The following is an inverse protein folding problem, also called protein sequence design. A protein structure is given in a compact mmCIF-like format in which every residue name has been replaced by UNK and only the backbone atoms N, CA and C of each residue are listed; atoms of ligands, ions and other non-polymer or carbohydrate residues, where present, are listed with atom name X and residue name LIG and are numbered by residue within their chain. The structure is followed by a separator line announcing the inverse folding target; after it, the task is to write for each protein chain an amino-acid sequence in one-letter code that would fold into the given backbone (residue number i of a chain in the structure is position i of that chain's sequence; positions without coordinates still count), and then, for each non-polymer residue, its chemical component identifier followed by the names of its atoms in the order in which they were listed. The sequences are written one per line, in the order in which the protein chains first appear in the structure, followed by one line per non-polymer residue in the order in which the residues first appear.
data_IF_728583724091
#
_entry.id   IF_728583724091
#
_cell.length_a   1.000
_cell.length_b   1.000
_cell.length_c   1.000
_cell.angle_alpha   90.00
_cell.angle_beta   90.00
_cell.angle_gamma   90.00
#
_symmetry.space_group_name_H-M   'P 1'
#
loop_
_entity.id
_entity.type
_entity.pdbx_description
1 polymer ?
#
# COMPACT_ATOMS: atom_id res chain seq x y z
N UNK A 1 0.29 -16.93 -11.23
CA UNK A 1 -0.28 -18.17 -10.66
C UNK A 1 -0.85 -17.85 -9.20
N UNK A 2 -2.02 -18.68 -9.40
CA UNK A 2 -3.29 -18.62 -7.60
C UNK A 2 -2.23 -18.40 -6.97
N UNK A 3 -2.53 -17.40 -5.51
CA UNK A 3 -1.88 -18.20 -4.48
C UNK A 3 -2.48 -18.92 -3.69
N UNK A 4 -1.94 -20.23 -3.44
CA UNK A 4 -2.79 -21.19 -2.24
C UNK A 4 -3.43 -20.82 -1.53
N UNK A 5 -4.49 -21.33 -0.76
CA UNK A 5 -5.36 -21.31 0.45
C UNK A 5 -4.76 -21.01 1.32
N UNK A 6 -3.97 -21.51 1.58
CA UNK A 6 -2.85 -21.56 2.93
C UNK A 6 -1.89 -20.54 2.26
N UNK A 7 -1.36 -20.40 1.85
CA UNK A 7 -0.34 -19.09 1.30
C UNK A 7 -1.41 -17.50 1.97
N UNK A 8 -2.45 -17.98 1.52
CA UNK A 8 -3.23 -16.73 1.72
C UNK A 8 -3.86 -16.41 3.12
N UNK A 9 -3.88 -17.64 3.78
CA UNK A 9 -4.55 -17.64 5.03
C UNK A 9 -2.89 -17.24 6.38
N UNK A 10 -2.18 -17.86 5.60
CA UNK A 10 -0.70 -17.45 6.30
C UNK A 10 -0.75 -15.63 6.47
N UNK A 11 -0.47 -15.28 5.10
CA UNK A 11 -0.81 -13.59 4.83
C UNK A 11 -1.75 -13.00 5.73
N UNK A 12 -3.06 -13.42 5.83
CA UNK A 12 -4.41 -13.01 6.68
C UNK A 12 -3.63 -12.94 8.33
N UNK A 13 -2.94 -13.85 8.51
CA UNK A 13 -2.60 -13.93 10.33
C UNK A 13 -1.53 -12.70 10.12
N UNK A 14 -0.41 -12.55 8.83
CA UNK A 14 0.24 -11.92 9.39
C UNK A 14 0.31 -10.94 8.82
N UNK A 15 -0.95 -10.02 8.49
CA UNK A 15 -1.48 -8.81 8.32
C UNK A 15 -2.17 -8.79 9.47
N UNK A 16 -2.59 -9.43 10.38
CA UNK A 16 -3.54 -9.15 11.34
C UNK A 16 -2.55 -8.46 12.50
N UNK A 17 -1.55 -9.36 12.79
CA UNK A 17 -0.42 -9.28 14.10
C UNK A 17 0.29 -8.03 13.24
N UNK A 18 0.74 -7.45 12.03
CA UNK A 18 1.45 -6.42 11.51
C UNK A 18 -0.21 -5.13 12.11
N UNK A 19 -1.24 -5.24 11.73
CA UNK A 19 -1.95 -4.03 12.51
C UNK A 19 -2.03 -3.75 13.61
N UNK A 20 -2.35 -5.14 14.31
CA UNK A 20 -1.95 -4.92 15.80
C UNK A 20 -1.05 -3.81 16.02
N UNK A 21 0.23 -4.49 15.83
CA UNK A 21 1.22 -3.35 15.96
C UNK A 21 1.06 -2.00 15.84
N UNK A 22 0.99 -2.23 14.08
CA UNK A 22 0.44 -0.35 13.72
C UNK A 22 -0.58 0.25 14.84
N UNK A 23 -1.80 -0.16 15.17
CA UNK A 23 -2.42 0.62 16.05
C UNK A 23 -1.93 0.58 17.61
N UNK A 24 -0.88 0.11 17.64
CA UNK A 24 -0.14 -0.10 19.42
C UNK A 24 0.99 1.11 19.37
N UNK A 25 1.29 1.98 17.93
CA UNK A 25 1.81 2.74 17.93
C UNK A 25 3.12 2.20 17.62
N UNK A 26 3.28 1.44 16.89
CA UNK A 26 4.62 0.43 16.74
C UNK A 26 4.50 0.32 14.65
N UNK A 27 4.47 1.59 14.02
CA UNK A 27 4.31 1.58 12.64
C UNK A 27 5.40 1.91 11.82
N UNK A 28 6.63 0.87 12.38
CA UNK A 28 7.92 0.74 11.26
C UNK A 28 8.17 -0.77 11.32
N UNK A 29 8.52 -1.44 9.74
CA UNK A 29 8.95 -2.37 9.34
C UNK A 29 10.30 -2.06 8.82
N UNK A 30 11.23 -2.75 8.68
CA UNK A 30 12.52 -2.44 7.82
C UNK A 30 12.87 -1.20 7.68
N UNK A 31 12.30 -0.41 8.57
CA UNK A 31 13.09 0.94 8.66
C UNK A 31 12.18 1.69 7.97
N UNK A 32 11.14 1.42 7.21
CA UNK A 32 9.90 2.01 6.54
C UNK A 32 9.12 2.31 7.23
N UNK A 33 8.56 2.97 7.44
CA UNK A 33 6.92 3.61 8.04
C UNK A 33 5.77 3.13 7.73
N UNK A 34 4.95 2.73 8.40
CA UNK A 34 3.70 1.54 7.37
C UNK A 34 2.52 2.74 8.39
N UNK A 35 0.75 2.06 7.22
CA UNK A 35 0.02 2.32 7.87
C UNK A 35 -0.83 0.91 7.71
N UNK A 36 -2.17 1.06 8.03
CA UNK A 36 -3.18 0.09 7.62
C UNK A 36 -3.84 0.84 6.46
N UNK A 37 -3.89 0.19 5.42
CA UNK A 37 -5.21 0.66 4.27
C UNK A 37 -6.07 -0.16 4.28
N UNK A 38 -7.36 0.66 4.64
CA UNK A 38 -8.58 0.09 4.39
C UNK A 38 -9.22 -0.02 2.86
N UNK A 39 -9.62 -1.42 2.10
CA UNK A 39 -10.45 -1.43 1.24
C UNK A 39 -11.27 -1.78 1.50
N UNK A 40 -12.43 -2.08 0.17
CA UNK A 40 -13.31 -2.67 0.25
C UNK A 40 -13.22 -3.86 -0.96
N UNK A 41 -13.67 -5.08 -0.98
CA UNK A 41 -12.95 -6.20 -2.32
C UNK A 41 -13.94 -5.87 -3.26
N UNK A 42 -13.07 -6.08 -4.18
CA UNK A 42 -13.88 -5.31 -5.47
C UNK A 42 -14.73 -6.71 -5.96
N UNK A 43 -14.91 -7.99 -4.98
CA UNK A 43 -15.78 -8.82 -5.77
C UNK A 43 -16.49 -9.34 -4.80
N UNK A 44 -16.85 -9.19 -3.64
CA UNK A 44 -16.97 -9.68 -2.48
C UNK A 44 -17.66 -8.55 -1.41
N UNK A 45 -17.68 -7.78 -1.85
CA UNK A 45 -17.76 -6.39 -0.93
C UNK A 45 -17.00 -6.18 0.22
N UNK A 46 -16.51 -7.11 0.68
CA UNK A 46 -16.17 -7.26 2.07
C UNK A 46 -14.90 -6.27 2.67
N UNK A 47 -14.88 -5.98 3.86
CA UNK A 47 -13.90 -5.13 4.49
C UNK A 47 -12.06 -5.66 4.12
N UNK A 48 -11.13 -5.28 3.81
CA UNK A 48 -10.26 -5.43 3.37
C UNK A 48 -9.38 -4.56 4.38
N UNK A 49 -7.84 -5.14 5.05
CA UNK A 49 -7.21 -4.76 5.78
C UNK A 49 -5.55 -4.82 5.70
N UNK A 50 -4.65 -3.57 5.28
CA UNK A 50 -3.66 -4.48 4.61
C UNK A 50 -2.84 -3.45 5.27
N UNK A 51 -1.58 -3.98 5.91
CA UNK A 51 -0.26 -3.09 6.39
C UNK A 51 0.63 -2.58 5.08
N UNK A 52 0.71 -1.57 5.33
CA UNK A 52 1.72 -1.04 3.74
C UNK A 52 2.50 -0.10 3.91
N UNK A 53 3.85 0.00 3.76
CA UNK A 53 4.52 0.52 3.76
C UNK A 53 4.99 2.08 2.82
N UNK A 54 4.62 3.43 3.72
CA UNK A 54 4.16 4.81 2.69
C UNK A 54 5.13 5.51 3.24
N UNK A 55 5.57 6.67 1.86
CA UNK A 55 6.57 7.51 1.81
C UNK A 55 5.88 8.83 1.91
N UNK A 56 6.38 9.66 2.07
CA UNK A 56 5.66 11.03 2.32
C UNK A 56 6.22 12.13 1.02
N UNK A 57 5.05 12.42 0.57
CA UNK A 57 5.31 13.01 -1.15
C UNK A 57 6.20 14.75 -0.78
N UNK A 58 6.46 14.78 0.28
CA UNK A 58 6.47 15.94 0.88
C UNK A 58 6.14 17.23 0.66
N UNK A 59 4.35 16.78 1.13
CA UNK A 59 3.60 17.75 1.44
C UNK A 59 2.35 16.75 2.58
N UNK A 60 1.58 17.01 2.43
CA UNK A 60 0.16 16.18 3.10
C UNK A 60 -0.08 14.77 2.40
N UNK A 61 0.04 14.70 1.12
CA UNK A 61 0.33 13.43 0.59
C UNK A 61 0.98 11.99 1.24
N UNK A 62 0.21 10.84 1.20
CA UNK A 62 1.23 9.35 1.38
C UNK A 62 1.24 8.61 -0.12
N UNK A 63 2.70 8.30 -0.14
CA UNK A 63 2.87 7.36 -1.45
C UNK A 63 3.48 6.30 -1.01
N UNK A 64 2.37 5.07 -2.18
CA UNK A 64 1.94 3.78 -1.53
C UNK A 64 3.02 3.11 -3.21
N UNK A 65 3.65 2.12 -3.05
CA UNK A 65 4.30 1.39 -3.94
C UNK A 65 3.64 0.00 -4.16
N UNK A 66 2.76 -0.34 -4.87
CA UNK A 66 2.21 -1.73 -5.64
C UNK A 66 3.49 -2.51 -6.15
N UNK A 67 3.95 -3.17 -5.18
CA UNK A 67 5.35 -4.32 -5.33
C UNK A 67 4.73 -5.73 -5.15
N UNK A 68 3.55 -5.59 -4.37
CA UNK A 68 3.16 -7.38 -3.92
C UNK A 68 2.76 -7.49 -4.95
N UNK A 69 2.53 -7.50 -5.42
CA UNK A 69 1.68 -8.51 -6.62
C UNK A 69 2.04 -9.46 -7.64
N UNK A 70 1.84 -10.84 -7.73
CA UNK A 70 2.94 -11.89 -8.46
C UNK A 70 2.52 -11.14 -10.20
N UNK A 71 3.17 -10.77 -10.82
CA UNK A 71 4.07 -10.44 -11.61
C UNK A 71 2.16 -9.28 -12.23
N UNK A 72 1.84 -8.65 -11.26
CA UNK A 72 0.94 -7.74 -11.99
C UNK A 72 0.61 -6.64 -10.73
N UNK A 73 -0.56 -6.26 -10.60
CA UNK A 73 -1.08 -5.19 -9.07
C UNK A 73 -1.45 -6.04 -8.56
N UNK A 74 -1.14 -5.92 -6.99
CA UNK A 74 -1.69 -6.58 -6.11
C UNK A 74 -3.05 -5.99 -5.68
N UNK A 75 -3.57 -7.01 -4.74
CA UNK A 75 -5.00 -7.17 -4.45
C UNK A 75 -5.25 -5.82 -4.05
N UNK A 76 -5.06 -5.21 -3.03
CA UNK A 76 -5.29 -3.99 -1.67
C UNK A 76 -5.35 -2.87 -3.55
N UNK A 77 -4.31 -2.87 -4.63
CA UNK A 77 -4.54 -1.81 -5.16
C UNK A 77 -5.70 -2.17 -6.56
N UNK A 78 -6.04 -3.07 -6.70
CA UNK A 78 -7.18 -3.28 -7.16
C UNK A 78 -8.39 -3.11 -6.74
N UNK A 79 -8.33 -3.43 -5.45
CA UNK A 79 -9.71 -3.03 -4.62
C UNK A 79 -9.56 -1.56 -4.47
N UNK A 80 -8.63 -0.87 -3.99
CA UNK A 80 -8.55 0.42 -4.19
C UNK A 80 -9.09 1.15 -5.29
N UNK A 81 -8.74 0.76 -6.68
CA UNK A 81 -8.92 1.55 -7.48
C UNK A 81 -10.65 1.20 -8.08
N UNK A 82 -11.01 0.35 -7.62
CA UNK A 82 -12.30 -0.66 -7.70
C UNK A 82 -13.15 0.25 -6.75
N UNK A 83 -13.11 0.73 -5.74
CA UNK A 83 -14.17 1.55 -4.76
C UNK A 83 -13.11 2.63 -4.27
N UNK A 84 -12.77 3.62 -4.65
CA UNK A 84 -12.01 4.72 -4.38
C UNK A 84 -12.59 5.55 -3.16
N UNK A 85 -13.72 5.56 -2.88
CA UNK A 85 -14.60 6.40 -2.30
C UNK A 85 -14.65 5.95 -1.14
N UNK A 86 -14.04 4.52 -0.59
CA UNK A 86 -14.22 3.60 0.45
C UNK A 86 -13.32 3.20 1.44
N UNK A 87 -12.15 4.53 0.59
CA UNK A 87 -10.29 4.07 1.07
C UNK A 87 -10.56 4.59 2.35
N UNK A 88 -10.00 4.22 3.40
CA UNK A 88 -9.44 5.01 4.62
C UNK A 88 -8.49 4.38 4.58
N UNK A 89 -7.21 5.40 5.79
CA UNK A 89 -5.90 4.75 6.50
C UNK A 89 -6.27 4.72 7.91
N UNK A 90 -5.13 3.72 8.50
CA UNK A 90 -5.03 4.33 9.66
C UNK A 90 -3.53 4.71 9.94
N UNK A 91 -3.12 5.47 10.92
CA UNK A 91 -1.11 5.83 11.38
C UNK A 91 -1.50 5.49 12.67
N UNK A 92 -0.18 4.86 12.78
CA UNK A 92 -0.06 4.49 13.85
C UNK A 92 -0.50 5.05 15.49
N UNK A 93 -1.62 4.52 15.83
CA UNK A 93 -2.01 4.48 17.00
C UNK A 93 -2.82 6.21 16.93
N UNK A 94 -3.29 6.11 15.37
CA UNK A 94 -4.03 7.21 14.76
C UNK A 94 -5.62 7.04 14.64
N UNK A 95 -6.50 7.93 14.52
CA UNK A 95 -7.97 7.16 14.01
C UNK A 95 -7.79 7.21 12.80
N UNK A 96 -9.20 6.28 12.08
CA UNK A 96 -9.02 5.72 10.84
C UNK A 96 -9.53 7.25 10.01
N UNK A 97 -8.70 7.65 8.90
CA UNK A 97 -8.90 9.29 8.16
C UNK A 97 -9.41 8.84 6.43
N UNK A 98 -10.91 8.92 6.10
CA UNK A 98 -11.06 8.62 4.77
C UNK A 98 -10.00 9.27 3.85
N UNK A 99 -9.33 8.70 2.68
CA UNK A 99 -8.78 9.37 1.93
C UNK A 99 -9.30 8.92 0.46
N UNK A 100 -8.38 9.93 -0.81
CA UNK A 100 -8.74 9.87 -2.56
C UNK A 100 -7.50 9.12 -2.79
N UNK A 101 -7.47 8.24 -3.32
CA UNK A 101 -6.65 7.79 -4.45
C UNK A 101 -6.28 8.07 -5.72
N UNK A 102 -4.85 8.37 -6.23
CA UNK A 102 -4.68 8.57 -7.69
C UNK A 102 -3.43 7.90 -7.76
N UNK A 103 -3.45 7.20 -8.89
CA UNK A 103 -2.73 6.65 -9.30
C UNK A 103 -1.49 7.60 -10.15
N UNK A 104 -0.53 7.74 -10.22
CA UNK A 104 0.22 8.92 -10.58
C UNK A 104 1.24 8.66 -11.99
N UNK A 105 1.28 9.08 -12.75
CA UNK A 105 1.74 9.19 -14.19
C UNK A 105 2.68 9.97 -14.72
N UNK A 106 3.27 9.91 -15.37
CA UNK A 106 4.88 11.47 -15.97
C UNK A 106 5.35 11.49 -15.28
N UNK A 107 4.91 13.33 -15.09
CA UNK A 107 6.56 14.13 -14.52
C UNK A 107 6.11 13.71 -12.89
N UNK A 108 4.59 13.53 -12.47
CA UNK A 108 4.40 13.58 -10.83
C UNK A 108 5.36 11.55 -10.49
N UNK A 109 4.38 11.43 -11.30
CA UNK A 109 5.22 9.40 -11.27
C UNK A 109 6.79 9.58 -10.70
N UNK A 110 7.52 10.10 -12.13
CA UNK A 110 8.80 10.36 -12.15
C UNK A 110 9.49 10.50 -10.56
N UNK A 111 8.96 12.14 -10.05
CA UNK A 111 9.01 12.69 -8.85
C UNK A 111 8.94 11.98 -7.38
N UNK A 112 8.07 11.87 -7.66
CA UNK A 112 7.33 10.21 -6.32
C UNK A 112 8.42 9.26 -6.58
N UNK A 113 8.60 8.57 -7.78
CA UNK A 113 9.99 7.00 -7.77
C UNK A 113 10.73 7.63 -7.49
N UNK A 114 11.49 9.17 -7.45
CA UNK A 114 12.97 9.11 -7.06
C UNK A 114 12.58 9.25 -5.45
N UNK A 115 11.81 9.75 -5.02
CA UNK A 115 11.51 9.91 -3.24
C UNK A 115 11.53 9.20 -3.31
N UNK A 116 11.09 7.61 -3.61
CA UNK A 116 11.02 6.61 -2.82
C UNK A 116 12.14 5.88 -2.71
N UNK A 117 12.65 5.80 -4.08
CA UNK A 117 14.26 4.84 -4.46
C UNK A 117 14.89 5.77 -3.89
N UNK A 118 15.17 6.96 -3.55
CA UNK A 118 16.17 7.82 -2.36
C UNK A 118 16.01 7.54 -1.11
N UNK A 119 14.73 7.11 -0.41
CA UNK A 119 14.71 6.98 0.64
C UNK A 119 14.70 5.22 0.92
N UNK A 120 14.20 4.73 0.06
CA UNK A 120 14.40 2.68 -0.30
C UNK A 120 15.09 2.12 -1.60
N UNK A 121 16.12 2.46 -1.50
CA UNK A 121 16.84 1.71 -2.75
C UNK A 121 16.41 0.08 -2.77
N UNK A 122 15.82 -0.46 -2.12
CA UNK A 122 15.47 -1.41 -2.76
C UNK A 122 14.39 -1.86 -3.33
N UNK A 123 13.07 -1.04 -3.57
CA UNK A 123 12.57 -0.69 -4.60
C UNK A 123 13.10 -0.46 -6.14
N UNK A 124 13.97 0.05 -6.18
CA UNK A 124 14.60 0.06 -7.66
C UNK A 124 14.57 -1.00 -7.87
N UNK A 125 15.86 -2.00 -7.50
CA UNK A 125 16.70 -3.29 -7.04
C UNK A 125 15.11 -4.76 -7.75
N UNK A 126 14.05 -4.01 -6.64
CA UNK A 126 12.82 -5.19 -7.11
C UNK A 126 12.30 -4.46 -8.54
N UNK A 127 12.11 -3.30 -8.87
CA UNK A 127 11.50 -3.34 -10.31
C UNK A 127 12.60 -3.72 -11.33
N UNK A 128 13.60 -3.75 -11.22
CA UNK A 128 14.85 -3.84 -12.18
C UNK A 128 14.58 -5.35 -12.22
N UNK A 129 13.96 -6.41 -11.63
CA UNK A 129 13.76 -7.57 -11.95
C UNK A 129 12.41 -7.96 -12.10
N UNK A 130 11.59 -7.06 -12.21
CA UNK A 130 10.12 -6.92 -12.57
C UNK A 130 9.99 -6.65 -13.88
N UNK A 131 9.27 -7.85 -14.71
CA UNK A 131 8.57 -7.17 -15.83
C UNK A 131 7.60 -6.06 -16.09
N UNK A 132 6.91 -6.02 -14.77
CA UNK A 132 5.20 -5.21 -14.79
C UNK A 132 5.94 -3.71 -13.84
N UNK A 133 5.56 -2.93 -14.14
CA UNK A 133 6.07 -1.58 -13.55
C UNK A 133 5.07 -1.05 -12.82
N UNK A 134 5.66 -1.40 -11.15
CA UNK A 134 5.09 -0.99 -10.25
C UNK A 134 4.04 0.40 -9.90
N UNK A 135 2.58 -0.19 -9.64
CA UNK A 135 2.39 1.78 -9.91
C UNK A 135 2.40 2.21 -8.71
N UNK A 136 2.11 3.44 -8.55
CA UNK A 136 2.50 4.62 -7.71
C UNK A 136 1.34 4.97 -7.70
N UNK A 137 0.99 5.01 -6.29
CA UNK A 137 -0.51 5.83 -5.78
C UNK A 137 -0.23 6.86 -4.82
N UNK A 138 -1.08 7.67 -4.93
CA UNK A 138 -0.93 9.07 -3.71
C UNK A 138 -2.20 8.93 -3.32
N UNK A 139 -2.17 8.83 -1.78
CA UNK A 139 -3.21 8.81 -1.34
C UNK A 139 -3.46 10.50 -0.37
N UNK A 140 -4.47 11.49 -0.48
CA UNK A 140 -4.71 12.59 -0.10
C UNK A 140 -5.89 12.78 0.63
N UNK A 141 -6.05 13.28 1.82
CA UNK A 141 -7.28 13.51 2.70
C UNK A 141 -8.29 13.63 2.02
N UNK A 142 -9.56 13.26 2.50
CA UNK A 142 -10.90 13.46 1.59
C UNK A 142 -11.74 14.12 3.00
#
# INVERSE_FOLDING_TARGET
MATSAFSRWMQHKMNARMNRKIRNGKGEFMGMDVLILHTVGRRSGEPRQTPISWFSDGGDGWLLVASGGQGGDPDWQRNLMANPDKATIELPAGPPQPVRPQVLHGQERTAAWETITTAQPRYAKYQAKSEHEYAVVRLTAR
#
